data_IF_368663437192
#
_entry.id   IF_368663437192
#
_cell.length_a   1.000
_cell.length_b   1.000
_cell.length_c   1.000
_cell.angle_alpha   90.00
_cell.angle_beta   90.00
_cell.angle_gamma   90.00
#
_symmetry.space_group_name_H-M   'P 1'
#
loop_
_entity.id
_entity.type
_entity.pdbx_description
1 polymer ?
#
# COMPACT_ATOMS: atom_id res chain seq x y z
N UNK A 1 -15.43 -2.26 -5.45
CA UNK A 1 -15.37 -1.17 -4.16
C UNK A 1 -15.14 0.56 -5.09
N UNK A 2 -15.75 1.23 -4.17
CA UNK A 2 -15.02 2.93 -4.63
C UNK A 2 -13.53 2.69 -3.62
N UNK A 3 -12.90 3.87 -4.31
CA UNK A 3 -12.21 4.10 -3.65
C UNK A 3 -12.47 5.21 -2.59
N UNK A 4 -11.93 5.03 -1.47
CA UNK A 4 -11.84 5.45 -0.06
C UNK A 4 -10.57 7.11 -0.14
N UNK A 5 -10.69 7.46 0.05
CA UNK A 5 -9.84 8.98 0.30
C UNK A 5 -10.08 9.30 1.91
N UNK A 6 -9.33 9.76 2.60
CA UNK A 6 -8.95 10.27 3.97
C UNK A 6 -8.63 11.69 3.73
N UNK A 7 -9.25 12.86 4.43
CA UNK A 7 -8.82 14.26 4.60
C UNK A 7 -8.95 14.31 6.06
N UNK A 8 -7.65 15.48 6.18
CA UNK A 8 -7.23 15.36 7.45
C UNK A 8 -7.30 16.91 7.18
N UNK A 9 -8.43 17.96 8.21
CA UNK A 9 -8.28 19.41 7.76
C UNK A 9 -9.26 19.44 9.39
N UNK A 10 -8.20 21.00 9.64
CA UNK A 10 -9.45 21.34 11.11
C UNK A 10 -10.69 22.24 10.63
N UNK A 11 -10.80 22.34 9.58
CA UNK A 11 -11.98 23.16 8.60
C UNK A 11 -12.89 21.59 8.95
N UNK A 12 -13.98 21.89 9.36
CA UNK A 12 -15.37 21.00 9.46
C UNK A 12 -16.11 21.08 8.15
N UNK A 13 -16.08 22.58 7.19
CA UNK A 13 -16.80 22.74 6.44
C UNK A 13 -16.13 22.55 5.59
N UNK A 14 -14.95 22.52 5.12
CA UNK A 14 -14.16 21.84 4.34
C UNK A 14 -14.27 20.29 3.92
N UNK A 15 -14.06 19.52 4.89
CA UNK A 15 -14.59 18.25 5.10
C UNK A 15 -15.82 18.35 4.58
N UNK A 16 -16.89 18.65 4.69
CA UNK A 16 -18.52 18.49 4.72
C UNK A 16 -18.39 18.52 3.00
N UNK A 17 -17.56 19.71 2.74
CA UNK A 17 -17.66 20.00 1.18
C UNK A 17 -17.17 18.96 0.11
N UNK A 18 -16.20 18.95 0.80
CA UNK A 18 -14.91 17.32 -0.09
C UNK A 18 -15.81 16.23 0.02
N UNK A 19 -16.29 16.00 1.19
CA UNK A 19 -17.35 15.03 1.19
C UNK A 19 -18.38 14.22 0.44
N UNK A 20 -19.36 15.63 0.02
CA UNK A 20 -20.17 15.80 -1.23
C UNK A 20 -19.77 16.04 -2.61
N UNK A 21 -18.54 17.04 -2.60
CA UNK A 21 -18.19 16.62 -3.99
C UNK A 21 -17.44 15.29 -4.46
N UNK A 22 -17.25 14.47 -3.02
CA UNK A 22 -16.21 13.55 -3.94
C UNK A 22 -17.11 12.25 -4.17
N UNK A 23 -17.98 12.26 -3.25
CA UNK A 23 -19.16 11.17 -2.78
C UNK A 23 -20.21 10.81 -4.26
N UNK A 24 -20.19 12.20 -4.24
CA UNK A 24 -21.17 12.49 -5.62
C UNK A 24 -20.51 11.93 -6.93
N UNK A 25 -19.12 11.70 -6.99
CA UNK A 25 -17.90 11.35 -7.87
C UNK A 25 -17.87 9.99 -8.20
N UNK A 26 -18.43 9.33 -6.57
CA UNK A 26 -18.08 7.82 -6.19
C UNK A 26 -17.08 7.25 -5.47
N UNK A 27 -16.70 8.34 -5.03
CA UNK A 27 -15.43 8.35 -3.68
C UNK A 27 -16.04 7.47 -2.47
N UNK A 28 -15.70 6.97 -1.84
CA UNK A 28 -15.71 6.82 -0.34
C UNK A 28 -14.79 8.15 0.24
N UNK A 29 -15.30 8.71 1.14
CA UNK A 29 -14.74 10.50 1.78
C UNK A 29 -14.48 10.01 3.38
N UNK A 30 -13.25 9.96 3.78
CA UNK A 30 -13.24 9.96 5.71
C UNK A 30 -12.57 11.35 5.73
N UNK A 31 -12.99 12.07 6.70
CA UNK A 31 -13.17 12.95 7.42
C UNK A 31 -12.11 13.15 9.05
N UNK A 32 -10.99 13.87 9.04
CA UNK A 32 -10.80 14.00 10.12
C UNK A 32 -10.22 15.51 10.38
N UNK A 33 -10.91 15.72 12.14
CA UNK A 33 -10.41 17.08 12.48
C UNK A 33 -9.05 17.33 13.00
N UNK A 34 -8.35 16.62 13.23
CA UNK A 34 -6.70 16.58 14.53
C UNK A 34 -5.93 15.51 13.86
N UNK A 35 -4.75 15.22 13.89
CA UNK A 35 -3.28 14.26 13.72
C UNK A 35 -3.56 13.28 14.10
N UNK A 36 -4.02 13.52 15.36
CA UNK A 36 -3.53 11.93 16.42
C UNK A 36 -5.37 11.23 15.95
N UNK A 37 -6.81 11.97 15.99
CA UNK A 37 -7.51 10.85 15.54
C UNK A 37 -7.32 10.49 13.98
N UNK A 38 -6.67 11.19 13.14
CA UNK A 38 -6.55 10.93 11.66
C UNK A 38 -5.18 9.59 11.79
N UNK A 39 -4.82 9.70 12.34
CA UNK A 39 -3.71 8.70 12.77
C UNK A 39 -3.98 7.57 13.16
N UNK A 40 -4.65 7.45 14.40
CA UNK A 40 -5.30 6.57 14.75
C UNK A 40 -5.87 5.39 13.85
N UNK A 41 -7.18 5.96 13.05
CA UNK A 41 -8.28 5.31 12.27
C UNK A 41 -7.49 5.46 11.00
N UNK A 42 -6.21 6.34 10.23
CA UNK A 42 -5.71 5.75 9.21
C UNK A 42 -5.37 4.48 9.59
N UNK A 43 -4.19 3.58 10.45
CA UNK A 43 -3.30 3.11 10.84
C UNK A 43 -4.58 1.65 10.81
N UNK A 44 -5.07 1.47 12.01
CA UNK A 44 -6.72 0.81 11.61
C UNK A 44 -6.72 0.45 9.96
N UNK A 45 -7.24 1.28 9.43
CA UNK A 45 -8.12 0.97 8.26
C UNK A 45 -6.86 1.27 6.82
N UNK A 46 -5.87 0.98 6.77
CA UNK A 46 -4.43 1.42 5.85
C UNK A 46 -5.08 0.74 4.80
N UNK A 47 -5.22 -0.29 4.80
CA UNK A 47 -5.99 -1.61 3.78
C UNK A 47 -6.68 -1.03 2.61
N UNK A 48 -7.62 -0.56 3.70
CA UNK A 48 -8.92 0.16 3.03
C UNK A 48 -8.96 1.93 2.43
N UNK A 49 -7.92 2.54 2.68
CA UNK A 49 -7.80 3.65 2.32
C UNK A 49 -6.88 3.88 1.05
N UNK A 50 -7.07 4.60 -0.27
CA UNK A 50 -6.45 4.64 -1.39
C UNK A 50 -5.60 6.17 -1.43
N UNK A 51 -6.17 6.77 -0.96
CA UNK A 51 -5.69 8.00 -0.91
C UNK A 51 -5.57 8.51 0.36
N UNK A 52 -4.97 9.42 0.90
CA UNK A 52 -4.43 10.76 2.17
C UNK A 52 -4.64 11.90 1.40
N UNK A 53 -5.28 13.43 2.10
CA UNK A 53 -4.96 14.74 1.81
C UNK A 53 -5.23 14.92 3.24
N UNK A 54 -3.44 15.33 3.28
CA UNK A 54 -3.55 16.07 4.83
C UNK A 54 -3.48 17.67 4.49
N UNK A 55 -3.75 18.58 5.36
CA UNK A 55 -4.19 19.65 5.52
C UNK A 55 -2.46 20.32 5.99
N UNK A 56 -1.65 21.00 5.55
CA UNK A 56 -0.73 21.76 6.01
C UNK A 56 -0.64 22.46 7.33
N UNK A 57 -2.07 23.29 7.79
CA UNK A 57 -1.97 24.04 8.54
C UNK A 57 -2.94 23.09 9.72
N UNK A 58 -2.47 22.31 10.26
CA UNK A 58 -3.75 21.78 11.00
C UNK A 58 -3.80 22.30 12.37
N UNK A 59 -4.73 22.82 13.30
CA UNK A 59 -5.15 23.33 14.35
C UNK A 59 -3.45 24.93 14.38
N UNK A 60 -3.44 25.47 13.10
CA UNK A 60 -2.84 26.58 13.34
C UNK A 60 -1.22 26.25 13.14
N UNK A 61 -0.55 25.34 13.15
CA UNK A 61 0.78 24.48 12.94
C UNK A 61 1.08 24.11 12.40
N UNK A 62 1.98 24.21 11.12
CA UNK A 62 2.66 23.48 9.64
C UNK A 62 3.18 22.57 10.24
N UNK A 63 3.99 22.34 11.39
CA UNK A 63 4.45 21.09 11.82
C UNK A 63 3.71 20.00 12.22
N UNK A 64 2.18 20.27 12.68
CA UNK A 64 1.34 19.00 12.71
C UNK A 64 1.38 18.35 11.32
N UNK A 65 1.02 18.87 10.43
CA UNK A 65 1.02 18.09 9.10
C UNK A 65 1.95 17.57 8.86
N UNK A 66 3.05 17.94 8.40
CA UNK A 66 4.37 16.93 8.42
C UNK A 66 4.80 15.97 9.17
N UNK A 67 4.23 16.22 10.60
CA UNK A 67 4.42 15.20 11.77
C UNK A 67 4.04 14.29 11.10
N UNK A 68 2.31 14.04 11.10
CA UNK A 68 1.61 13.25 10.73
C UNK A 68 1.66 12.39 9.19
N UNK A 69 2.41 12.90 8.38
CA UNK A 69 2.72 12.35 7.59
C UNK A 69 3.93 11.55 7.60
N UNK A 70 5.00 12.03 8.24
CA UNK A 70 6.37 11.18 8.42
C UNK A 70 6.19 10.48 9.36
N UNK A 71 4.99 10.01 10.31
CA UNK A 71 4.39 9.11 11.20
C UNK A 71 3.64 8.05 10.30
N UNK A 72 2.59 8.27 9.57
CA UNK A 72 1.84 7.48 8.97
C UNK A 72 3.38 6.83 7.82
N UNK A 73 3.97 7.12 7.32
CA UNK A 73 5.02 6.70 6.55
C UNK A 73 5.67 5.46 7.31
N UNK A 74 6.76 5.86 8.13
CA UNK A 74 6.79 5.18 9.68
C UNK A 74 6.24 3.85 10.12
N UNK A 75 4.92 4.11 10.12
CA UNK A 75 3.93 3.02 10.65
C UNK A 75 3.66 2.06 8.92
N UNK A 76 4.15 2.40 7.97
CA UNK A 76 3.72 1.39 6.74
C UNK A 76 2.69 1.71 6.15
N UNK A 77 1.97 3.06 5.97
CA UNK A 77 1.45 3.69 5.06
C UNK A 77 1.63 3.57 3.71
N UNK A 78 1.53 3.08 2.63
CA UNK A 78 1.70 2.99 1.18
C UNK A 78 0.81 3.72 0.31
N UNK A 79 -0.46 4.13 0.42
CA UNK A 79 -1.52 5.18 0.05
C UNK A 79 -1.07 6.69 -0.20
N UNK A 80 -1.31 7.32 -1.25
CA UNK A 80 -0.70 8.33 -1.92
C UNK A 80 -1.03 9.01 -0.89
N UNK A 81 -0.19 10.25 -0.13
CA UNK A 81 -0.30 11.18 0.92
C UNK A 81 -0.31 12.54 0.05
N UNK A 82 -1.12 13.39 -0.30
CA UNK A 82 -0.96 14.54 -0.78
C UNK A 82 -1.63 15.90 0.30
N UNK A 83 -0.55 16.91 -0.32
CA UNK A 83 -0.39 17.96 1.28
C UNK A 83 -1.28 19.07 0.26
N UNK A 84 -2.25 19.39 0.90
CA UNK A 84 -3.13 20.45 0.30
C UNK A 84 -2.87 21.59 1.63
N UNK A 85 -2.10 22.83 0.33
CA UNK A 85 -2.20 23.99 1.37
C UNK A 85 -2.59 25.43 0.90
N UNK A 86 -3.39 26.27 1.46
CA UNK A 86 -3.60 27.62 0.77
C UNK A 86 -1.78 28.73 0.37
N UNK A 87 -0.85 28.31 1.01
CA UNK A 87 0.38 28.70 0.65
C UNK A 87 1.63 27.94 0.70
N UNK A 88 2.36 28.43 -0.27
CA UNK A 88 3.42 27.23 -0.33
C UNK A 88 4.82 28.60 -0.40
N UNK A 89 5.57 28.59 0.41
CA UNK A 89 7.29 29.13 0.14
C UNK A 89 7.83 27.89 -0.39
N UNK A 90 8.61 28.26 -1.11
CA UNK A 90 9.29 26.96 -1.87
C UNK A 90 10.38 25.89 -1.27
N UNK A 91 10.74 26.58 -0.08
CA UNK A 91 11.66 26.09 0.97
C UNK A 91 10.45 24.79 1.70
N UNK A 92 9.14 25.30 1.51
CA UNK A 92 8.90 24.17 2.16
C UNK A 92 7.77 22.90 1.68
N UNK A 93 7.89 23.18 0.57
CA UNK A 93 7.87 22.17 -0.59
C UNK A 93 8.68 20.91 -0.25
N UNK A 94 9.91 21.24 -0.81
CA UNK A 94 11.26 20.39 -0.60
C UNK A 94 11.39 19.45 0.92
N UNK A 95 11.05 20.30 1.80
CA UNK A 95 10.78 19.78 3.60
C UNK A 95 9.61 18.60 3.18
N UNK A 96 8.36 18.93 2.75
CA UNK A 96 7.34 17.98 2.70
C UNK A 96 7.30 16.65 1.90
N UNK A 97 7.98 17.07 0.68
CA UNK A 97 8.20 15.91 0.00
C UNK A 97 9.19 15.08 0.55
N UNK A 98 10.09 15.81 1.50
CA UNK A 98 10.96 14.58 1.95
C UNK A 98 10.61 13.91 3.36
N UNK A 99 9.71 14.35 3.69
CA UNK A 99 9.16 13.61 4.48
C UNK A 99 7.98 12.55 4.39
N UNK A 100 7.89 12.69 3.40
CA UNK A 100 6.69 11.45 2.87
C UNK A 100 5.93 11.41 2.13
N UNK A 101 5.42 13.09 1.62
CA UNK A 101 4.23 13.33 0.62
C UNK A 101 4.73 12.94 -0.71
N UNK A 102 3.55 12.57 -1.24
CA UNK A 102 4.28 11.98 -2.66
C UNK A 102 3.58 13.46 -3.87
N UNK A 103 3.01 14.51 -3.05
CA UNK A 103 3.10 15.56 -4.26
C UNK A 103 1.92 16.65 -3.08
N UNK A 104 1.70 17.38 -3.47
CA UNK A 104 0.71 19.07 -3.11
C UNK A 104 -0.21 19.83 -3.93
N UNK A 105 -0.85 20.38 -3.32
CA UNK A 105 -2.15 20.75 -4.32
C UNK A 105 -2.81 22.43 -3.52
N UNK A 106 -2.68 23.17 -4.05
CA UNK A 106 -3.46 24.86 -3.24
C UNK A 106 -4.22 24.44 -3.24
N UNK A 107 -5.12 24.89 -2.22
CA UNK A 107 -6.68 24.97 -2.08
C UNK A 107 -7.15 25.77 -2.81
N UNK A 108 -6.82 25.77 -3.93
CA UNK A 108 -7.88 26.92 -5.04
C UNK A 108 -9.32 26.52 -5.74
N UNK A 109 -10.15 28.07 -5.85
CA UNK A 109 -11.25 27.27 -6.11
C UNK A 109 -11.52 26.10 -7.28
N UNK A 110 -12.10 25.19 -6.81
CA UNK A 110 -12.71 24.02 -7.76
C UNK A 110 -10.91 22.92 -8.55
N UNK A 111 -10.06 23.06 -6.85
CA UNK A 111 -8.82 21.50 -6.88
C UNK A 111 -9.18 20.26 -7.23
N UNK A 112 -10.37 20.08 -6.62
CA UNK A 112 -10.69 18.76 -6.83
C UNK A 112 -10.95 18.13 -8.15
N UNK A 113 -10.94 18.04 -9.75
CA UNK A 113 -10.74 17.65 -10.55
C UNK A 113 -9.01 17.70 -10.81
N UNK A 114 -8.15 18.30 -10.40
CA UNK A 114 -6.98 18.21 -10.02
C UNK A 114 -6.46 16.86 -9.29
N UNK A 115 -6.81 17.36 -8.00
CA UNK A 115 -6.66 16.34 -7.01
C UNK A 115 -7.06 14.78 -7.39
N UNK A 116 -8.32 14.45 -8.37
CA UNK A 116 -8.60 13.26 -8.66
C UNK A 116 -7.39 12.95 -9.82
N UNK A 117 -7.32 13.11 -10.48
CA UNK A 117 -6.09 13.11 -12.00
C UNK A 117 -5.04 12.94 -11.44
N UNK A 118 -4.60 13.42 -10.22
CA UNK A 118 -3.37 12.94 -9.48
C UNK A 118 -3.55 11.92 -9.15
N UNK A 119 -4.37 11.47 -8.18
CA UNK A 119 -5.06 10.36 -7.60
C UNK A 119 -4.74 9.28 -8.72
N UNK A 120 -5.95 9.59 -9.66
CA UNK A 120 -5.79 8.78 -11.13
C UNK A 120 -4.45 8.05 -11.38
N UNK A 121 -3.93 9.83 -11.45
CA UNK A 121 -2.15 8.64 -12.54
C UNK A 121 -1.24 7.81 -11.38
N UNK A 122 -1.62 8.36 -9.84
CA UNK A 122 -0.61 7.67 -9.06
C UNK A 122 -1.65 6.58 -8.54
N UNK A 123 -2.75 6.10 -8.69
CA UNK A 123 -3.53 5.05 -8.89
C UNK A 123 -3.51 4.17 -10.61
N UNK A 124 -3.04 4.41 -11.48
CA UNK A 124 -2.68 3.76 -12.66
C UNK A 124 -1.08 3.53 -12.55
N UNK A 125 -0.70 4.79 -12.01
CA UNK A 125 0.84 4.04 -11.87
C UNK A 125 1.15 2.99 -10.79
N UNK A 126 0.21 3.36 -10.03
CA UNK A 126 0.44 2.01 -8.94
C UNK A 126 -0.56 0.67 -9.53
N UNK A 127 -1.67 1.19 -10.67
CA UNK A 127 -2.52 0.11 -10.96
C UNK A 127 -2.28 -0.80 -12.27
N UNK A 128 -0.87 -0.21 -12.39
CA UNK A 128 0.67 -1.25 -13.25
C UNK A 128 0.91 -1.66 -11.72
N UNK A 129 0.75 -1.39 -10.35
CA UNK A 129 1.15 -2.14 -9.61
C UNK A 129 -0.28 -2.25 -8.03
N UNK A 130 -1.38 -2.15 -8.64
CA UNK A 130 -2.67 -2.60 -7.64
C UNK A 130 -2.50 -4.02 -7.16
N UNK A 131 -1.85 -4.71 -7.49
CA UNK A 131 -1.90 -5.80 -7.58
C UNK A 131 -0.09 -6.21 -6.62
N UNK A 132 0.34 -5.12 -5.99
CA UNK A 132 1.84 -5.23 -5.11
C UNK A 132 1.41 -5.73 -4.16
N UNK A 133 1.92 -6.63 -3.75
CA UNK A 133 2.16 -7.80 -1.98
C UNK A 133 2.87 -7.32 -1.51
N UNK A 134 3.49 -6.50 -0.50
CA UNK A 134 4.61 -6.14 -0.07
C UNK A 134 4.66 -6.45 1.16
N UNK A 135 5.74 -6.81 1.43
CA UNK A 135 6.27 -7.63 3.16
C UNK A 135 8.02 -7.12 3.35
N UNK A 136 8.28 -6.12 4.38
CA UNK A 136 9.57 -5.69 4.45
C UNK A 136 10.16 -4.63 2.68
N UNK A 137 10.79 -5.70 2.83
CA UNK A 137 11.74 -5.41 1.22
C UNK A 137 11.63 -5.85 -0.22
N UNK A 138 10.34 -6.95 0.57
CA UNK A 138 10.00 -7.71 -0.40
C UNK A 138 8.76 -7.77 -1.51
N UNK A 139 8.96 -7.21 -2.37
CA UNK A 139 7.63 -6.68 -3.19
C UNK A 139 7.50 -7.91 -4.69
N UNK A 140 5.82 -8.48 -4.62
CA UNK A 140 5.43 -9.10 -5.53
C UNK A 140 3.95 -8.25 -6.57
N UNK A 141 4.13 -7.84 -7.65
CA UNK A 141 3.52 -7.84 -8.79
C UNK A 141 2.57 -8.29 -9.32
N UNK A 142 1.48 -8.93 -9.01
CA UNK A 142 0.48 -10.27 -9.20
C UNK A 142 0.20 -10.06 -10.97
N UNK A 143 -0.24 -8.88 -11.54
CA UNK A 143 -0.35 -8.70 -12.79
C UNK A 143 0.71 -8.81 -13.82
N UNK A 144 1.65 -8.27 -13.32
CA UNK A 144 2.81 -8.40 -14.26
C UNK A 144 4.00 -10.12 -13.81
N UNK A 145 3.41 -10.33 -12.57
CA UNK A 145 4.14 -11.60 -11.95
C UNK A 145 5.41 -11.73 -11.68
N UNK A 146 5.92 -10.49 -11.57
CA UNK A 146 7.58 -9.52 -11.18
C UNK A 146 7.58 -10.03 -9.67
N UNK A 147 8.79 -10.05 -8.95
CA UNK A 147 9.11 -10.17 -7.84
C UNK A 147 10.12 -9.47 -7.67
N UNK A 148 10.52 -8.59 -7.01
CA UNK A 148 11.85 -8.03 -6.08
C UNK A 148 11.99 -7.71 -4.69
N UNK A 149 13.10 -7.71 -4.14
CA UNK A 149 13.92 -7.85 -3.24
C UNK A 149 15.03 -6.88 -3.05
N UNK A 150 14.45 -5.46 -1.98
CA UNK A 150 15.91 -4.17 -1.89
C UNK A 150 16.23 -3.95 -3.21
N UNK A 151 15.07 -3.75 -4.19
CA UNK A 151 15.38 -2.56 -5.38
C UNK A 151 15.68 -3.39 -6.50
N UNK A 152 15.98 -5.01 -6.64
CA UNK A 152 16.16 -6.22 -7.09
C UNK A 152 15.22 -6.50 -7.62
N UNK A 153 15.08 -6.39 -8.97
CA UNK A 153 13.87 -7.23 -9.60
C UNK A 153 14.42 -8.68 -10.23
N UNK A 154 13.41 -9.98 -10.32
CA UNK A 154 13.63 -10.98 -11.01
C UNK A 154 13.74 -11.10 -12.25
N UNK A 155 14.20 -11.70 -13.09
CA UNK A 155 14.64 -11.43 -14.76
C UNK A 155 13.40 -11.11 -15.29
N UNK A 156 12.42 -12.58 -14.62
CA UNK A 156 11.39 -12.94 -15.72
C UNK A 156 10.30 -12.97 -15.04
N UNK A 157 9.08 -12.85 -15.12
CA UNK A 157 7.69 -13.24 -14.17
C UNK A 157 7.78 -14.36 -13.87
N UNK A 158 7.49 -14.68 -12.91
CA UNK A 158 7.41 -15.94 -11.83
C UNK A 158 5.94 -16.75 -12.82
N UNK A 159 6.09 -18.27 -12.58
CA UNK A 159 4.94 -19.04 -13.39
C UNK A 159 3.83 -18.71 -12.63
N UNK A 160 2.84 -18.81 -12.98
CA UNK A 160 1.25 -18.57 -12.27
C UNK A 160 1.50 -19.06 -11.40
N UNK A 161 1.73 -20.68 -10.57
CA UNK A 161 1.18 -21.22 -10.28
C UNK A 161 2.18 -20.58 -9.02
N UNK A 162 3.32 -20.38 -9.26
CA UNK A 162 5.05 -20.00 -8.27
C UNK A 162 4.01 -19.03 -7.68
N UNK A 163 3.91 -17.78 -8.91
CA UNK A 163 3.10 -16.88 -8.26
C UNK A 163 1.78 -16.80 -6.85
N UNK A 164 1.05 -17.57 -7.44
CA UNK A 164 0.22 -17.97 -6.42
C UNK A 164 0.36 -18.22 -5.09
N UNK A 165 1.48 -19.36 -5.19
CA UNK A 165 1.73 -20.15 -4.12
C UNK A 165 2.48 -18.23 -2.96
N UNK A 166 3.32 -17.63 -3.89
CA UNK A 166 3.74 -16.10 -3.14
C UNK A 166 2.92 -15.58 -3.07
N UNK A 167 1.85 -14.97 -3.20
CA UNK A 167 0.94 -14.16 -3.25
C UNK A 167 0.20 -14.57 -1.69
N UNK A 168 -0.71 -16.32 -1.56
CA UNK A 168 -0.89 -16.70 -0.23
C UNK A 168 0.27 -16.87 0.46
N UNK A 169 1.18 -16.83 0.73
CA UNK A 169 2.21 -16.59 1.59
C UNK A 169 2.13 -15.50 2.10
N UNK A 170 2.28 -14.84 1.28
CA UNK A 170 2.13 -12.67 1.36
C UNK A 170 0.72 -12.67 2.31
N UNK A 171 -0.07 -13.04 1.87
CA UNK A 171 -1.14 -12.29 2.42
C UNK A 171 -1.69 -13.18 4.11
N UNK A 172 -0.92 -13.97 4.35
CA UNK A 172 -0.61 -15.19 5.57
C UNK A 172 0.46 -14.99 6.15
N UNK A 173 1.48 -13.87 5.74
CA UNK A 173 2.79 -13.87 6.04
C UNK A 173 2.75 -13.71 7.94
N UNK A 174 3.67 -14.24 8.34
CA UNK A 174 3.76 -14.96 9.89
C UNK A 174 3.09 -16.17 10.43
N UNK A 175 2.50 -16.54 9.63
CA UNK A 175 1.38 -17.33 9.96
C UNK A 175 1.88 -18.78 9.08
N UNK A 176 1.41 -19.68 9.56
CA UNK A 176 1.20 -20.90 8.86
C UNK A 176 0.24 -20.99 7.62
N UNK A 177 1.01 -21.72 6.13
CA UNK A 177 -0.15 -21.60 5.14
C UNK A 177 -0.40 -23.41 4.85
N UNK A 178 -1.72 -23.91 5.35
CA UNK A 178 -1.46 -25.50 4.93
C UNK A 178 -1.13 -25.67 3.35
N UNK A 179 -1.12 -27.23 3.54
CA UNK A 179 -0.92 -28.02 1.97
C UNK A 179 -2.49 -27.61 1.66
N UNK A 180 -3.41 -27.63 2.34
CA UNK A 180 -4.89 -27.64 1.79
C UNK A 180 -5.35 -25.98 1.31
N UNK A 181 -4.98 -24.91 2.16
CA UNK A 181 -4.79 -23.39 1.80
C UNK A 181 -3.74 -23.20 0.40
N UNK A 182 -2.96 -24.05 0.19
CA UNK A 182 -2.39 -24.23 -1.18
C UNK A 182 -3.06 -24.70 -2.15
N UNK A 183 -3.44 -25.23 -2.27
CA UNK A 183 -4.28 -26.17 -2.95
C UNK A 183 -5.03 -25.70 -3.57
N UNK A 184 -5.99 -24.94 -2.28
CA UNK A 184 -7.67 -24.24 -2.75
C UNK A 184 -7.05 -22.15 -3.96
N UNK A 185 -5.86 -22.12 -2.90
CA UNK A 185 -5.19 -21.12 -4.03
C UNK A 185 -4.96 -21.39 -5.25
N UNK A 186 -4.22 -22.41 -5.75
CA UNK A 186 -4.23 -23.26 -6.91
C UNK A 186 -5.40 -23.15 -7.81
N UNK A 187 -6.81 -23.35 -6.97
CA UNK A 187 -7.41 -23.60 -7.74
C UNK A 187 -7.63 -25.23 -8.13
N UNK A 188 -6.76 -26.02 -7.72
CA UNK A 188 -6.44 -27.56 -8.06
C UNK A 188 -6.74 -28.02 -6.65
N UNK A 189 -7.67 -28.84 -6.49
CA UNK A 189 -8.07 -29.54 -5.08
C UNK A 189 -7.36 -31.08 -5.60
N UNK A 190 -6.78 -31.14 -6.16
CA UNK A 190 -5.96 -32.55 -6.51
C UNK A 190 -4.67 -32.17 -6.67
N UNK A 191 -3.86 -30.98 -6.07
CA UNK A 191 -2.49 -30.57 -5.79
C UNK A 191 -2.50 -31.85 -5.21
N UNK A 192 -1.54 -32.21 -4.78
CA UNK A 192 -0.30 -33.74 -4.61
C UNK A 192 0.52 -32.28 -3.58
N UNK A 193 0.77 -33.38 -1.91
CA UNK A 193 2.00 -32.22 -1.61
C UNK A 193 3.00 -32.23 -2.30
N UNK A 194 3.58 -32.96 -3.21
CA UNK A 194 4.46 -33.06 -4.19
C UNK A 194 4.33 -32.22 -5.27
N UNK A 195 3.27 -31.83 -5.95
CA UNK A 195 2.93 -30.49 -6.48
C UNK A 195 3.68 -29.28 -6.00
N UNK A 196 3.08 -29.00 -4.62
CA UNK A 196 3.35 -27.70 -3.73
C UNK A 196 4.84 -28.01 -3.55
N UNK A 197 5.28 -28.93 -3.33
CA UNK A 197 6.90 -29.04 -2.80
C UNK A 197 7.74 -28.56 -3.87
N UNK A 198 7.21 -28.84 -5.07
CA UNK A 198 8.04 -28.11 -6.17
C UNK A 198 7.81 -26.78 -6.34
N UNK A 199 6.89 -26.30 -6.37
CA UNK A 199 6.34 -24.78 -6.42
C UNK A 199 7.23 -23.97 -5.52
N UNK A 200 7.02 -24.29 -4.09
CA UNK A 200 7.92 -24.10 -3.35
C UNK A 200 9.33 -23.54 -3.78
N UNK A 201 10.06 -24.63 -4.03
CA UNK A 201 11.17 -24.89 -4.53
C UNK A 201 11.44 -23.93 -5.02
N UNK A 202 10.69 -24.02 -6.45
CA UNK A 202 11.37 -22.98 -7.54
C UNK A 202 11.36 -21.45 -6.53
N UNK A 203 10.06 -21.56 -5.99
CA UNK A 203 9.68 -20.05 -5.53
C UNK A 203 11.21 -19.73 -4.36
N UNK A 204 11.53 -20.39 -3.94
CA UNK A 204 12.97 -20.72 -2.93
C UNK A 204 13.92 -20.15 -4.00
N UNK A 205 14.08 -20.79 -4.83
CA UNK A 205 15.32 -20.31 -5.80
C UNK A 205 15.45 -18.99 -6.61
N UNK A 206 14.17 -18.46 -6.52
CA UNK A 206 13.92 -17.02 -7.21
C UNK A 206 14.46 -16.04 -6.42
N UNK A 207 13.80 -16.46 -5.29
CA UNK A 207 14.10 -15.49 -3.76
C UNK A 207 15.52 -15.21 -3.72
N UNK A 208 16.25 -16.34 -3.36
CA UNK A 208 17.81 -16.75 -3.25
C UNK A 208 18.34 -16.41 -4.30
N UNK A 209 17.62 -15.98 -5.56
CA UNK A 209 18.70 -15.42 -6.71
C UNK A 209 18.27 -13.79 -6.38
N UNK A 210 17.49 -13.34 -5.90
CA UNK A 210 17.02 -12.28 -5.48
C UNK A 210 18.26 -11.44 -4.17
N UNK A 211 18.50 -12.38 -3.29
CA UNK A 211 19.76 -12.54 -2.18
C UNK A 211 18.54 -12.29 -0.83
N UNK A 212 17.55 -13.11 -0.90
CA UNK A 212 16.34 -13.49 -0.05
C UNK A 212 16.64 -14.46 0.34
N UNK A 213 17.28 -15.62 1.27
CA UNK A 213 18.13 -16.45 1.87
C UNK A 213 16.87 -16.73 2.89
N UNK A 214 16.49 -17.92 2.88
CA UNK A 214 15.87 -18.66 4.04
C UNK A 214 13.96 -18.31 4.21
N UNK A 215 13.52 -17.34 3.08
CA UNK A 215 12.21 -16.83 3.55
C UNK A 215 11.35 -17.56 3.60
N UNK A 216 11.31 -18.81 2.96
CA UNK A 216 10.60 -19.73 3.44
C UNK A 216 10.57 -20.78 4.35
N UNK A 217 10.03 -20.77 5.49
CA UNK A 217 9.97 -21.88 6.40
C UNK A 217 8.72 -23.31 6.09
N UNK A 218 9.57 -24.00 5.88
CA UNK A 218 9.04 -25.47 6.04
C UNK A 218 8.25 -26.00 7.49
N UNK A 219 7.27 -26.05 7.78
CA UNK A 219 6.49 -27.35 8.86
C UNK A 219 6.07 -28.59 8.26
N UNK A 220 6.92 -29.10 9.20
CA UNK A 220 6.70 -30.74 8.53
C UNK A 220 5.62 -31.36 8.91
N UNK A 221 4.70 -31.78 7.61
CA UNK A 221 3.54 -32.06 7.75
C UNK A 221 2.01 -31.25 7.90
N UNK A 222 2.24 -30.06 7.99
CA UNK A 222 1.47 -29.15 8.04
C UNK A 222 1.57 -28.04 6.47
N UNK A 223 2.74 -27.37 6.30
CA UNK A 223 2.44 -26.47 5.48
C UNK A 223 3.79 -25.74 5.15
N UNK A 224 3.62 -24.34 4.91
CA UNK A 224 4.88 -23.32 4.71
C UNK A 224 4.63 -21.99 5.73
N UNK A 225 5.37 -21.53 6.37
CA UNK A 225 5.42 -20.00 6.17
C UNK A 225 6.49 -18.95 5.53
N UNK A 226 5.70 -17.85 5.29
CA UNK A 226 7.26 -16.65 4.89
C UNK A 226 7.17 -15.83 5.97
N UNK A 227 8.44 -15.75 6.12
CA UNK A 227 9.26 -14.97 7.54
C UNK A 227 9.41 -13.65 7.05
N UNK A 228 10.30 -12.48 8.06
CA UNK A 228 10.73 -11.21 8.09
C UNK A 228 11.26 -11.03 6.87
N UNK A 229 11.37 -10.37 5.92
CA UNK A 229 11.79 -10.04 4.91
C UNK A 229 12.53 -8.63 4.60
N UNK A 230 13.38 -8.21 6.00
CA UNK A 230 13.51 -7.33 6.45
C UNK A 230 15.16 -6.97 5.43
#
# INVERSE_FOLDING_TARGET
>A
MNKCIAFVDDDERFLELSREHLTYRGYDVLGYRDSRTAFDAIIRQKNRIDGICVDLELCGSHEQGAELIGLLRMNGVTAPIFVLTNNLAGETECALLKNGADDYIRKEHNFYPALLVRFEKFWEKRGTCGSCLVRGALRYDTDSRLVSYRGKAAKEPLDVSVGKVLETLLNHAGNIVTHEQLAEALEDRTATTGKIQKLVSALRSVLEGLGLTNAIRTERGIGYALEACN
#
